data_IF_307336147821
#
_entry.id   IF_307336147821
#
_cell.length_a   1.000
_cell.length_b   1.000
_cell.length_c   1.000
_cell.angle_alpha   90.00
_cell.angle_beta   90.00
_cell.angle_gamma   90.00
#
_symmetry.space_group_name_H-M   'P 1'
#
loop_
_entity.id
_entity.type
_entity.pdbx_description
1 polymer ?
#
# COMPACT_ATOMS: atom_id res chain seq x y z
N UNK A 1 -8.69 -16.79 -4.78
CA UNK A 1 -8.45 -15.30 -4.11
C UNK A 1 -6.57 -15.01 -3.84
N UNK A 2 -6.29 -16.27 -3.49
CA UNK A 2 -4.79 -16.23 -2.84
C UNK A 2 -3.98 -15.46 -3.86
N UNK A 3 -4.19 -16.35 -5.17
CA UNK A 3 -3.75 -15.77 -7.08
C UNK A 3 -3.48 -14.33 -6.69
N UNK A 4 -5.18 -13.70 -6.52
CA UNK A 4 -5.30 -12.17 -6.98
C UNK A 4 -4.22 -11.60 -5.98
N UNK A 5 -4.34 -11.77 -5.02
CA UNK A 5 -3.36 -10.54 -3.96
C UNK A 5 -1.59 -10.94 -4.22
N UNK A 6 -1.78 -12.18 -4.61
CA UNK A 6 -0.20 -12.64 -5.31
C UNK A 6 0.38 -11.48 -6.01
N UNK A 7 -0.45 -11.59 -7.18
CA UNK A 7 -0.71 -11.48 -8.52
C UNK A 7 -0.48 -9.11 -8.19
N UNK A 8 -1.75 -8.79 -7.75
CA UNK A 8 -1.67 -7.33 -7.21
C UNK A 8 -0.24 -7.13 -6.48
N UNK A 9 -0.14 -7.81 -5.39
CA UNK A 9 1.52 -8.11 -4.61
C UNK A 9 2.47 -7.43 -5.74
N UNK A 10 2.63 -8.43 -6.82
CA UNK A 10 3.74 -8.30 -7.51
C UNK A 10 3.28 -7.17 -8.66
N UNK A 11 2.31 -6.42 -8.56
CA UNK A 11 1.99 -5.11 -9.55
C UNK A 11 2.54 -4.08 -8.83
N UNK A 12 1.98 -4.38 -7.78
CA UNK A 12 2.34 -3.15 -6.71
C UNK A 12 4.03 -3.14 -6.62
N UNK A 13 4.67 -4.19 -5.88
CA UNK A 13 6.26 -4.45 -6.20
C UNK A 13 6.39 -3.36 -7.30
N UNK A 14 6.00 -3.98 -8.75
CA UNK A 14 6.92 -3.23 -9.57
C UNK A 14 6.57 -1.92 -9.87
N UNK A 15 5.79 -1.53 -9.55
CA UNK A 15 4.91 0.00 -9.28
C UNK A 15 6.37 0.54 -9.03
N UNK A 16 6.13 0.23 -7.15
CA UNK A 16 6.98 0.76 -6.11
C UNK A 16 8.30 1.02 -6.43
N UNK A 17 8.44 0.27 -6.94
CA UNK A 17 10.31 0.18 -7.45
C UNK A 17 10.34 1.36 -8.85
N UNK A 18 9.45 0.98 -9.29
CA UNK A 18 9.52 1.72 -10.69
C UNK A 18 9.59 3.61 -10.22
N UNK A 19 8.43 3.89 -9.61
CA UNK A 19 8.05 5.05 -8.30
C UNK A 19 9.40 5.65 -7.75
N UNK A 20 9.76 4.37 -6.71
CA UNK A 20 10.51 4.83 -5.92
C UNK A 20 11.90 5.28 -7.17
N UNK A 21 12.42 4.63 -7.71
CA UNK A 21 13.75 5.33 -8.29
C UNK A 21 13.47 6.01 -9.26
N UNK A 22 12.63 6.21 -9.48
CA UNK A 22 12.23 7.56 -10.78
C UNK A 22 12.00 8.37 -9.59
N UNK A 23 11.39 8.71 -8.21
CA UNK A 23 11.20 9.83 -7.41
C UNK A 23 13.16 9.95 -6.66
N UNK A 24 13.75 8.98 -6.92
CA UNK A 24 14.95 9.09 -6.34
C UNK A 24 16.29 9.88 -7.12
N UNK A 25 15.66 9.57 -8.49
CA UNK A 25 16.80 10.07 -9.67
C UNK A 25 16.57 11.08 -10.47
N UNK A 26 15.23 10.61 -10.86
CA UNK A 26 14.81 11.20 -12.29
C UNK A 26 13.89 12.89 -11.45
N UNK A 27 13.59 12.57 -10.26
CA UNK A 27 12.48 13.24 -9.53
C UNK A 27 13.19 14.39 -8.66
N UNK A 28 14.23 13.80 -8.09
CA UNK A 28 14.67 14.09 -6.84
C UNK A 28 14.96 15.93 -6.71
N UNK A 29 15.63 16.21 -7.31
CA UNK A 29 15.94 18.00 -7.46
C UNK A 29 14.60 18.69 -7.41
N UNK A 30 13.71 18.01 -8.29
CA UNK A 30 11.93 18.98 -8.61
C UNK A 30 11.48 18.71 -6.75
N UNK A 31 11.68 17.49 -6.68
CA UNK A 31 10.90 17.19 -5.41
C UNK A 31 11.56 18.45 -4.13
N UNK A 32 13.14 18.41 -3.72
CA UNK A 32 14.01 19.25 -2.98
C UNK A 32 13.64 20.47 -3.11
N UNK A 33 13.45 21.22 -4.27
CA UNK A 33 13.26 22.17 -4.53
C UNK A 33 11.60 22.37 -3.71
N UNK A 34 10.70 21.90 -4.76
CA UNK A 34 9.48 21.72 -3.10
C UNK A 34 9.53 21.04 -2.24
N UNK A 35 10.33 21.05 -1.67
CA UNK A 35 9.99 20.71 -0.16
C UNK A 35 9.57 19.66 0.15
N UNK A 36 9.36 18.71 -0.47
CA UNK A 36 8.21 17.59 -0.93
C UNK A 36 8.76 16.04 -1.20
N UNK A 37 10.71 16.03 -1.24
CA UNK A 37 10.77 14.98 -1.13
C UNK A 37 10.95 13.42 -0.36
N UNK A 38 10.57 14.36 1.46
CA UNK A 38 10.28 13.23 2.65
C UNK A 38 9.17 12.67 2.53
N UNK A 39 8.05 13.58 1.67
CA UNK A 39 6.77 12.82 1.84
C UNK A 39 6.68 12.05 0.49
N UNK A 40 6.98 12.38 -0.62
CA UNK A 40 7.47 11.17 -1.78
C UNK A 40 8.02 10.05 -0.97
N UNK A 41 8.93 10.15 -0.13
CA UNK A 41 9.72 8.80 0.21
C UNK A 41 8.48 8.11 1.56
N UNK A 42 8.09 8.90 1.83
CA UNK A 42 6.76 7.98 2.87
C UNK A 42 6.25 7.91 1.54
N UNK A 43 5.51 8.32 0.58
CA UNK A 43 4.37 7.25 0.11
C UNK A 43 5.25 6.60 -0.44
N UNK A 44 6.29 6.58 -1.09
CA UNK A 44 7.19 4.87 -1.53
C UNK A 44 7.20 3.97 -0.42
N UNK A 45 7.53 4.35 0.74
CA UNK A 45 7.79 3.09 1.99
C UNK A 45 6.70 2.78 2.29
N UNK A 46 5.31 3.22 2.48
CA UNK A 46 4.18 2.91 3.08
C UNK A 46 3.59 2.05 1.76
N UNK A 47 3.72 2.10 0.45
CA UNK A 47 3.63 1.75 -1.03
C UNK A 47 3.78 -0.02 -0.20
N UNK A 48 5.29 0.42 -0.03
CA UNK A 48 5.91 -0.98 -0.30
C UNK A 48 5.94 -1.90 1.28
N UNK A 49 5.75 -1.49 2.07
CA UNK A 49 4.85 -1.85 3.75
C UNK A 49 3.42 -2.85 3.65
N UNK A 50 3.09 -1.95 2.49
CA UNK A 50 1.17 -3.04 2.59
C UNK A 50 1.24 -3.97 1.16
N UNK A 51 2.30 -3.54 -0.07
CA UNK A 51 3.01 -4.44 -1.10
C UNK A 51 3.20 -5.61 -0.49
N UNK A 52 4.13 -5.93 0.60
CA UNK A 52 4.59 -6.94 1.39
C UNK A 52 3.76 -7.76 2.33
N UNK A 53 2.94 -6.90 3.07
CA UNK A 53 1.65 -7.43 3.79
C UNK A 53 0.64 -8.23 2.41
N UNK A 54 0.00 -7.11 1.23
CA UNK A 54 -0.34 -8.40 0.51
C UNK A 54 0.02 -9.64 0.00
N UNK A 55 1.06 -9.48 -0.13
CA UNK A 55 1.59 -10.83 -0.91
C UNK A 55 1.72 -11.81 0.17
N UNK A 56 1.96 -11.62 1.61
CA UNK A 56 2.26 -12.51 2.74
C UNK A 56 0.27 -12.74 3.05
N UNK A 57 -0.63 -11.97 3.07
CA UNK A 57 -2.06 -12.47 2.86
C UNK A 57 -2.16 -13.45 1.98
N UNK A 58 -1.79 -13.23 0.69
CA UNK A 58 -2.36 -14.27 -0.62
C UNK A 58 -1.37 -15.71 0.12
N UNK A 59 -0.32 -15.79 0.70
CA UNK A 59 0.48 -16.74 0.61
C UNK A 59 -0.03 -16.97 2.31
N UNK A 60 -1.03 -16.57 3.06
CA UNK A 60 -1.65 -17.05 4.22
C UNK A 60 -3.07 -17.46 3.99
N UNK A 61 -3.55 -17.15 3.01
CA UNK A 61 -4.57 -17.84 2.32
C UNK A 61 -4.17 -19.14 1.74
N UNK A 62 -3.12 -19.11 1.54
CA UNK A 62 -3.01 -21.00 0.60
C UNK A 62 -2.82 -21.80 1.75
N UNK A 63 -2.19 -21.11 2.89
CA UNK A 63 -1.81 -22.03 4.21
C UNK A 63 -2.58 -22.61 4.87
N UNK A 64 -3.82 -21.48 5.10
CA UNK A 64 -5.42 -21.89 5.88
C UNK A 64 -6.66 -22.16 4.70
N UNK A 65 -6.10 -22.52 4.00
CA UNK A 65 -7.12 -22.88 3.28
C UNK A 65 -7.98 -23.68 3.32
N UNK A 66 -8.10 -25.02 4.71
CA UNK A 66 -9.02 -25.64 5.35
C UNK A 66 -9.81 -25.00 6.09
N UNK A 67 -9.39 -23.68 6.40
CA UNK A 67 -10.66 -22.72 6.67
C UNK A 67 -10.90 -21.42 6.55
N UNK A 68 -12.46 -22.08 6.31
CA UNK A 68 -13.03 -21.23 5.31
C UNK A 68 -13.37 -19.30 6.25
N UNK A 69 -13.13 -19.28 6.98
CA UNK A 69 -13.43 -18.48 8.30
C UNK A 69 -12.20 -17.53 7.97
N UNK A 70 -11.03 -18.15 8.80
CA UNK A 70 -9.85 -16.91 8.48
C UNK A 70 -9.40 -16.86 6.74
N UNK A 71 -9.68 -17.50 5.53
CA UNK A 71 -9.85 -17.08 4.50
C UNK A 71 -10.72 -15.73 4.09
N UNK A 72 -11.40 -15.99 4.51
CA UNK A 72 -12.59 -14.94 4.37
C UNK A 72 -12.09 -13.63 4.99
N UNK A 73 -11.78 -13.63 6.14
CA UNK A 73 -10.98 -12.21 6.84
C UNK A 73 -9.61 -11.56 6.27
N UNK A 74 -8.91 -12.65 5.75
CA UNK A 74 -7.81 -12.59 5.40
C UNK A 74 -8.03 -11.56 3.68
N UNK A 75 -9.36 -12.34 3.43
CA UNK A 75 -9.75 -11.52 1.51
C UNK A 75 -10.01 -9.85 2.47
N UNK A 76 -10.66 -9.74 3.70
CA UNK A 76 -10.66 -7.83 3.75
C UNK A 76 -9.67 -7.51 4.12
N UNK A 77 -8.69 -8.43 5.11
CA UNK A 77 -7.75 -7.50 5.26
C UNK A 77 -6.72 -7.21 4.07
N UNK A 78 -6.80 -8.14 2.76
CA UNK A 78 -6.08 -7.94 1.88
C UNK A 78 -6.50 -6.63 0.74
N UNK A 79 -8.26 -7.21 0.86
CA UNK A 79 -8.85 -5.33 0.33
C UNK A 79 -8.49 -3.94 1.27
N UNK A 80 -8.35 -3.99 2.66
CA UNK A 80 -8.06 -2.95 3.09
C UNK A 80 -6.59 -2.68 2.99
N UNK A 81 -5.83 -3.37 2.77
CA UNK A 81 -4.54 -2.72 2.64
C UNK A 81 -4.50 -2.47 0.92
N UNK A 82 -4.89 -3.15 0.01
CA UNK A 82 -4.72 -2.76 -1.33
C UNK A 82 -5.92 -1.29 -1.37
N UNK A 83 -6.92 -0.70 -0.76
CA UNK A 83 -7.49 0.15 -1.19
C UNK A 83 -6.44 1.34 0.31
N UNK A 84 -5.98 1.29 1.10
CA UNK A 84 -4.81 1.89 1.73
C UNK A 84 -4.01 2.17 1.15
N UNK A 85 -3.24 1.46 0.35
CA UNK A 85 -2.02 1.79 -0.63
C UNK A 85 -2.47 2.85 -1.90
N UNK A 86 -3.42 2.48 -2.37
CA UNK A 86 -3.81 3.34 -3.72
C UNK A 86 -4.38 4.54 -2.75
N UNK A 87 -5.42 4.86 -1.82
CA UNK A 87 -5.53 6.26 -1.18
C UNK A 87 -4.70 7.33 -0.22
N UNK A 88 -3.69 5.74 0.45
CA UNK A 88 -2.54 6.90 1.25
C UNK A 88 -1.28 7.23 0.66
N UNK A 89 -0.64 6.45 -0.39
CA UNK A 89 0.41 6.47 -1.57
C UNK A 89 0.07 7.22 -2.23
N UNK A 90 -0.84 6.53 -3.46
CA UNK A 90 -1.40 7.73 -4.40
C UNK A 90 -1.35 8.99 -4.19
N UNK A 91 -2.11 9.55 -2.93
CA UNK A 91 -2.99 10.83 -2.98
C UNK A 91 -1.73 11.54 -2.45
N UNK A 92 -0.69 11.06 -1.50
CA UNK A 92 0.91 11.83 -1.94
C UNK A 92 1.53 11.77 -2.88
N UNK A 93 1.35 11.10 -3.79
CA UNK A 93 2.11 10.88 -5.10
C UNK A 93 1.49 12.04 -5.89
N UNK A 94 0.40 12.13 -6.04
CA UNK A 94 -0.53 12.87 -6.58
C UNK A 94 0.12 14.44 -6.08
N UNK A 95 -0.02 14.55 -4.44
CA UNK A 95 -0.23 15.68 -4.16
C UNK A 95 1.76 16.49 -4.49
N UNK A 96 2.84 14.95 -4.32
CA UNK A 96 4.01 15.78 -4.15
C UNK A 96 4.82 16.17 -6.48
N UNK A 97 3.90 15.55 -6.99
CA UNK A 97 3.49 15.57 -8.33
C UNK A 97 2.85 17.44 -8.94
N UNK A 98 1.85 17.61 -8.65
CA UNK A 98 0.81 18.38 -9.10
C UNK A 98 0.79 19.83 -8.15
N UNK A 99 1.39 19.52 -6.56
CA UNK A 99 0.94 20.67 -5.21
C UNK A 99 -0.98 20.67 -5.17
N UNK A 100 -0.89 19.83 -5.38
CA UNK A 100 -3.03 19.73 -4.57
C UNK A 100 -2.55 19.87 -3.27
N UNK A 101 -2.87 20.42 -2.60
CA UNK A 101 -2.19 20.08 -0.95
C UNK A 101 -3.33 19.64 -0.22
N UNK A 102 -4.91 20.10 -0.72
CA UNK A 102 -5.99 19.10 0.30
C UNK A 102 -6.01 17.50 -0.12
N UNK A 103 -5.12 17.27 -0.85
CA UNK A 103 -4.93 15.66 -0.75
C UNK A 103 -4.21 14.68 0.24
N UNK A 104 -3.52 15.55 0.95
CA UNK A 104 -3.04 15.28 2.20
C UNK A 104 -4.09 15.27 3.11
N UNK A 105 -5.57 15.79 3.32
CA UNK A 105 -6.18 15.54 4.22
C UNK A 105 -7.03 14.29 3.70
N UNK A 106 -6.92 13.51 2.29
CA UNK A 106 -7.48 12.63 2.47
C UNK A 106 -6.77 11.17 2.42
N UNK A 107 -5.36 11.85 2.55
CA UNK A 107 -4.16 10.58 3.21
C UNK A 107 -4.62 10.01 4.21
N UNK A 108 -5.12 10.24 5.45
CA UNK A 108 -5.49 9.60 7.09
C UNK A 108 -6.44 8.50 6.26
N UNK A 109 -7.25 8.03 5.24
CA UNK A 109 -8.30 7.91 4.76
C UNK A 109 -7.83 6.56 4.64
N UNK A 110 -7.11 6.81 4.19
CA UNK A 110 -5.63 5.09 3.03
C UNK A 110 -5.02 4.72 4.68
N UNK A 111 -5.02 5.67 5.06
CA UNK A 111 -4.32 5.13 7.18
C UNK A 111 -5.15 3.89 7.22
N UNK A 112 -6.69 4.82 7.81
CA UNK A 112 -7.14 4.01 8.43
C UNK A 112 -7.35 2.30 7.44
N UNK A 113 -7.71 2.75 6.61
CA UNK A 113 -7.96 1.18 5.58
C UNK A 113 -6.36 -0.08 5.75
N UNK A 114 -5.23 1.18 6.21
CA UNK A 114 -3.93 0.04 6.35
C UNK A 114 -3.71 -0.33 7.78
N UNK A 115 -4.79 0.29 8.60
CA UNK A 115 -4.47 -0.17 10.16
C UNK A 115 -5.63 -1.07 10.19
N UNK A 116 -7.08 -1.06 9.49
CA UNK A 116 -8.06 -1.89 9.18
C UNK A 116 -7.94 -3.39 8.51
N UNK A 117 -6.88 -3.13 8.15
CA UNK A 117 -5.81 -4.33 7.12
C UNK A 117 -5.14 -5.16 8.10
N UNK A 118 -4.10 -4.33 9.19
CA UNK A 118 -3.56 -5.50 9.90
C UNK A 118 -4.15 -5.84 11.04
N UNK A 119 -5.02 -5.04 11.46
CA UNK A 119 -6.08 -5.49 12.65
C UNK A 119 -7.41 -7.07 12.02
N UNK A 120 -7.60 -6.59 10.82
CA UNK A 120 -8.26 -7.74 10.14
C UNK A 120 -7.07 -9.35 9.54
N UNK A 121 -5.88 -8.80 9.74
CA UNK A 121 -5.45 -10.01 9.49
C UNK A 121 -5.20 -10.41 10.67
N UNK A 122 -4.21 -9.73 12.09
CA UNK A 122 -4.33 -10.24 13.53
C UNK A 122 -5.63 -11.35 13.68
N UNK A 123 -7.00 -10.40 13.41
CA UNK A 123 -8.10 -11.44 13.77
C UNK A 123 -8.23 -12.94 12.73
N UNK A 124 -7.51 -12.84 11.49
CA UNK A 124 -7.62 -14.22 10.52
C UNK A 124 -6.47 -14.97 11.16
N UNK A 125 -6.00 -14.91 12.09
CA UNK A 125 -4.98 -16.02 12.36
C UNK A 125 -4.37 -16.15 14.08
N UNK A 126 -5.54 -15.42 14.49
CA UNK A 126 -5.69 -15.71 15.89
C UNK A 126 -6.60 -17.13 16.52
#
# INVERSE_FOLDING_TARGET
MHKFFLQTGAVLGILGVSIGAFGAHGLRAKLEAAGRFDTFETAVRYHFYHTFALVLVGILMQQLAGNPAAVKWLGYSGYSFLIGVLIFSGSLYVLCLSGITWLGAITPIGGLFMIAGWALLWWAVR
#
